data_IF_592276933721
#
_entry.id   IF_592276933721
#
_cell.length_a   1.000
_cell.length_b   1.000
_cell.length_c   1.000
_cell.angle_alpha   90.00
_cell.angle_beta   90.00
_cell.angle_gamma   90.00
#
_symmetry.space_group_name_H-M   'P 1'
#
loop_
_entity.id
_entity.type
_entity.pdbx_description
1 polymer ?
#
# COMPACT_ATOMS: atom_id res chain seq x y z
N UNK A 1 5.94 -8.60 -4.89
CA UNK A 1 5.77 -7.52 -5.30
C UNK A 1 5.79 -7.26 -6.65
N UNK A 2 4.44 -6.46 -7.71
CA UNK A 2 4.26 -6.76 -9.04
C UNK A 2 4.07 -4.99 -9.24
N UNK A 3 4.97 -4.71 -10.27
CA UNK A 3 4.80 -3.71 -10.72
C UNK A 3 4.31 -3.08 -12.17
N UNK A 4 3.17 -2.23 -12.09
CA UNK A 4 2.27 -1.91 -13.61
C UNK A 4 3.35 -1.31 -14.08
N UNK A 5 2.57 -1.25 -15.32
CA UNK A 5 3.11 -0.48 -15.90
C UNK A 5 2.39 1.13 -16.35
N UNK A 6 1.29 0.85 -16.07
CA UNK A 6 0.41 2.62 -15.73
C UNK A 6 1.17 3.02 -14.25
N UNK A 7 1.59 2.17 -13.11
CA UNK A 7 2.64 2.91 -11.78
C UNK A 7 3.62 3.85 -12.74
N UNK A 8 4.26 3.01 -13.42
CA UNK A 8 5.88 3.73 -14.44
C UNK A 8 5.05 4.62 -14.67
N UNK A 9 4.36 4.63 -15.62
CA UNK A 9 3.84 6.00 -16.91
C UNK A 9 3.87 7.32 -15.78
N UNK A 10 2.95 6.66 -14.38
CA UNK A 10 2.31 7.57 -13.71
C UNK A 10 3.14 8.49 -12.99
N UNK A 11 4.11 7.91 -12.70
CA UNK A 11 5.23 8.29 -12.48
C UNK A 11 6.43 9.04 -12.70
N UNK A 12 6.08 9.14 -14.26
CA UNK A 12 7.36 9.18 -15.62
C UNK A 12 8.63 8.72 -15.56
N UNK A 13 8.41 7.64 -15.20
CA UNK A 13 9.92 6.74 -15.30
C UNK A 13 10.93 7.05 -13.72
N UNK A 14 10.41 8.42 -12.97
CA UNK A 14 11.20 8.20 -11.81
C UNK A 14 11.24 7.27 -11.10
N UNK A 15 13.14 6.67 -11.11
CA UNK A 15 13.44 5.41 -10.64
C UNK A 15 13.51 6.03 -8.90
N UNK A 16 13.80 7.23 -8.76
CA UNK A 16 13.69 7.58 -7.21
C UNK A 16 11.78 7.48 -6.80
N UNK A 17 11.43 7.94 -7.25
CA UNK A 17 9.78 7.79 -7.03
C UNK A 17 9.33 6.24 -6.53
N UNK A 18 10.16 5.29 -8.01
CA UNK A 18 9.63 3.76 -8.19
C UNK A 18 10.46 2.78 -7.03
N UNK A 19 11.73 3.78 -6.35
CA UNK A 19 12.35 3.71 -5.19
C UNK A 19 11.45 3.61 -4.15
N UNK A 20 10.96 4.50 -3.70
CA UNK A 20 10.10 4.56 -2.20
C UNK A 20 9.00 3.83 -2.18
N UNK A 21 8.33 3.79 -3.87
CA UNK A 21 7.24 2.71 -3.78
C UNK A 21 7.08 1.38 -3.61
N UNK A 22 8.38 1.11 -3.84
CA UNK A 22 8.88 -0.59 -3.89
C UNK A 22 9.50 -0.69 -2.26
N UNK A 23 10.33 -0.03 -2.15
CA UNK A 23 10.71 0.29 -0.33
C UNK A 23 9.19 0.35 0.67
N UNK A 24 8.01 0.96 -0.23
CA UNK A 24 6.71 0.75 0.80
C UNK A 24 6.28 -0.84 0.52
N UNK A 25 6.16 -1.27 -0.57
CA UNK A 25 5.92 -2.72 -0.90
C UNK A 25 6.77 -3.44 0.15
N UNK A 26 8.00 -3.38 -0.12
CA UNK A 26 8.96 -4.08 0.92
C UNK A 26 8.34 -4.24 2.39
N UNK A 27 7.98 -3.12 2.80
CA UNK A 27 7.23 -2.95 4.16
C UNK A 27 5.99 -4.03 4.42
N UNK A 28 5.00 -4.14 3.58
CA UNK A 28 4.27 -4.70 3.55
C UNK A 28 4.56 -6.14 3.85
N UNK A 29 5.96 -6.63 2.96
CA UNK A 29 6.50 -7.68 2.77
C UNK A 29 7.28 -8.46 4.19
N UNK A 30 7.62 -6.98 4.80
CA UNK A 30 8.78 -7.48 6.10
C UNK A 30 7.79 -7.40 7.31
N UNK A 31 6.37 -6.64 7.17
CA UNK A 31 5.41 -7.15 8.42
C UNK A 31 4.41 -8.31 8.11
N UNK A 32 4.77 -8.95 6.82
CA UNK A 32 4.05 -9.98 6.37
C UNK A 32 2.46 -9.66 6.42
N UNK A 33 1.86 -8.01 6.17
CA UNK A 33 0.85 -7.68 6.19
C UNK A 33 0.01 -8.58 5.39
N UNK A 34 0.26 -9.09 4.34
CA UNK A 34 -0.29 -9.94 2.95
C UNK A 34 -1.04 -10.72 3.93
N UNK A 35 -0.25 -11.62 4.45
CA UNK A 35 -1.01 -12.83 5.30
C UNK A 35 -1.38 -12.81 6.72
N UNK A 36 -1.26 -11.62 7.44
CA UNK A 36 -2.26 -10.98 8.22
C UNK A 36 -3.61 -10.88 7.67
N UNK A 37 -3.77 -9.98 6.73
CA UNK A 37 -5.17 -9.96 6.18
C UNK A 37 -5.22 -11.30 5.28
N UNK A 38 -4.87 -12.14 5.12
CA UNK A 38 -5.66 -13.33 4.66
C UNK A 38 -6.21 -14.33 6.08
N UNK A 39 -5.31 -14.23 7.28
CA UNK A 39 -5.81 -15.09 8.13
C UNK A 39 -6.66 -14.55 8.79
N UNK A 40 -6.50 -12.63 8.62
CA UNK A 40 -8.19 -12.29 9.15
C UNK A 40 -9.29 -12.27 8.40
N UNK A 41 -9.48 -12.38 6.96
CA UNK A 41 -10.13 -12.72 5.97
C UNK A 41 -11.10 -14.13 6.15
N UNK A 42 -10.07 -15.09 6.21
CA UNK A 42 -9.88 -16.50 6.82
C UNK A 42 -10.90 -16.70 7.82
N UNK A 43 -10.39 -16.42 9.28
CA UNK A 43 -11.34 -16.34 10.40
C UNK A 43 -12.58 -15.65 10.13
N UNK A 44 -12.76 -14.21 9.21
CA UNK A 44 -14.26 -14.02 9.26
C UNK A 44 -15.20 -14.67 8.50
N UNK A 45 -14.29 -15.73 7.25
CA UNK A 45 -14.98 -16.78 6.55
C UNK A 45 -15.54 -17.94 7.42
N UNK A 46 -14.76 -18.22 8.10
CA UNK A 46 -15.03 -19.52 8.76
C UNK A 46 -16.29 -19.08 9.40
N UNK A 47 -15.96 -18.00 10.38
CA UNK A 47 -17.35 -17.66 10.87
C UNK A 47 -18.36 -17.45 10.57
N UNK A 48 -18.48 -16.62 9.55
CA UNK A 48 -19.70 -16.45 8.69
C UNK A 48 -20.02 -18.24 8.12
N UNK A 49 -19.29 -19.10 7.45
CA UNK A 49 -19.91 -20.12 6.87
C UNK A 49 -20.41 -21.11 7.92
N UNK A 50 -20.03 -21.02 9.41
CA UNK A 50 -21.05 -21.40 10.19
C UNK A 50 -22.36 -21.13 10.69
N UNK A 51 -22.52 -19.88 10.49
CA UNK A 51 -23.59 -19.53 10.41
C UNK A 51 -24.60 -19.33 9.77
N UNK A 52 -24.20 -19.64 8.44
CA UNK A 52 -24.54 -20.06 7.14
C UNK A 52 -24.81 -20.97 6.47
N UNK A 53 -23.73 -22.07 7.07
CA UNK A 53 -23.73 -23.43 6.94
C UNK A 53 -23.12 -23.89 5.10
N UNK A 54 -22.72 -22.72 4.78
CA UNK A 54 -21.93 -22.67 3.26
C UNK A 54 -20.24 -22.78 3.21
N UNK A 55 -19.93 -23.82 3.69
CA UNK A 55 -18.37 -24.03 3.44
C UNK A 55 -17.96 -23.61 2.42
N UNK A 56 -18.70 -24.12 0.98
CA UNK A 56 -18.02 -24.29 -0.45
C UNK A 56 -17.85 -22.52 -1.32
N UNK A 57 -18.59 -22.16 -0.89
CA UNK A 57 -18.50 -20.31 -0.67
C UNK A 57 -17.69 -19.63 -0.36
N UNK A 58 -17.25 -20.00 0.76
CA UNK A 58 -16.13 -19.03 1.13
C UNK A 58 -15.10 -19.67 0.56
N UNK A 59 -14.60 -20.95 0.07
CA UNK A 59 -13.51 -21.06 -0.11
C UNK A 59 -13.49 -20.27 -1.81
N UNK A 60 -14.59 -19.85 -2.59
CA UNK A 60 -14.74 -19.08 -3.87
C UNK A 60 -14.30 -17.60 -3.33
N UNK A 61 -14.82 -17.40 -2.57
CA UNK A 61 -14.71 -15.66 -2.06
C UNK A 61 -13.25 -15.22 -1.62
N UNK A 62 -12.52 -15.98 -1.05
CA UNK A 62 -11.63 -15.55 -0.19
C UNK A 62 -10.37 -14.68 -0.79
N UNK A 63 -10.51 -15.35 -2.30
CA UNK A 63 -9.26 -14.92 -2.97
C UNK A 63 -10.15 -13.64 -3.62
N UNK A 64 -11.07 -12.94 -4.12
CA UNK A 64 -12.56 -11.98 -4.38
C UNK A 64 -11.72 -11.59 -3.44
N UNK A 65 -11.87 -10.93 -2.25
CA UNK A 65 -12.05 -10.43 -1.18
C UNK A 65 -10.45 -9.95 -0.94
N UNK A 66 -9.93 -10.32 -0.50
CA UNK A 66 -7.91 -10.47 -0.55
C UNK A 66 -7.88 -9.41 -1.43
N UNK A 67 -8.68 -9.64 -3.08
CA UNK A 67 -7.82 -9.10 -4.26
C UNK A 67 -8.72 -7.61 -4.37
N UNK A 68 -9.19 -6.97 -3.49
CA UNK A 68 -10.43 -6.22 -3.30
C UNK A 68 -10.50 -5.09 -1.47
N UNK A 69 -9.51 -6.21 -1.26
CA UNK A 69 -9.12 -5.33 0.48
C UNK A 69 -8.00 -4.31 0.41
N UNK A 70 -8.19 -3.27 0.50
CA UNK A 70 -7.00 -2.22 0.99
C UNK A 70 -6.60 -2.34 2.43
N UNK A 71 -5.62 -2.34 2.50
CA UNK A 71 -4.51 -2.51 3.48
C UNK A 71 -4.93 -1.81 4.53
N UNK A 72 -5.04 -2.04 6.11
CA UNK A 72 -5.47 -0.78 7.28
C UNK A 72 -4.56 0.06 7.39
N UNK A 73 -5.03 0.69 7.73
CA UNK A 73 -4.10 2.38 7.79
C UNK A 73 -2.98 2.08 8.75
N UNK A 74 -2.78 1.23 9.81
CA UNK A 74 -1.74 0.56 10.58
C UNK A 74 -0.85 0.23 9.83
N UNK A 75 -1.43 -0.85 8.93
CA UNK A 75 -0.46 -1.80 8.36
C UNK A 75 0.08 -0.52 6.75
N UNK A 76 -0.25 0.40 6.65
CA UNK A 76 -0.03 1.75 5.84
C UNK A 76 1.08 2.36 6.47
N UNK A 77 1.10 2.64 7.72
CA UNK A 77 1.94 3.77 8.35
C UNK A 77 3.11 2.96 9.11
N UNK A 78 2.99 1.80 9.12
CA UNK A 78 4.18 0.55 9.27
C UNK A 78 4.82 0.63 7.77
N UNK A 79 4.55 0.70 6.75
CA UNK A 79 5.06 0.57 5.56
C UNK A 79 5.42 1.32 4.87
N UNK A 80 5.20 2.78 5.47
CA UNK A 80 5.42 3.97 5.07
C UNK A 80 6.77 4.14 5.94
N UNK A 81 6.53 3.90 7.30
CA UNK A 81 8.16 4.57 8.27
C UNK A 81 9.03 3.47 7.49
N UNK A 82 8.78 2.05 6.90
CA UNK A 82 10.37 1.19 6.32
C UNK A 82 10.23 2.14 5.10
N UNK A 83 9.49 2.54 4.29
CA UNK A 83 10.17 2.84 3.29
C UNK A 83 10.54 4.38 3.79
N UNK A 84 10.34 5.19 4.25
CA UNK A 84 11.17 6.66 4.61
C UNK A 84 12.49 6.18 5.07
N UNK A 85 12.56 5.10 5.98
CA UNK A 85 13.92 4.36 6.49
C UNK A 85 14.96 4.23 5.17
N UNK A 86 14.39 3.00 4.88
CA UNK A 86 15.00 2.60 3.58
C UNK A 86 15.29 3.64 2.34
N UNK A 87 14.36 4.62 2.10
CA UNK A 87 14.86 5.44 1.43
C UNK A 87 16.23 6.66 1.93
N UNK A 88 16.28 6.88 3.37
CA UNK A 88 17.32 7.89 4.13
C UNK A 88 18.26 6.49 4.20
N UNK A 89 18.56 5.42 4.24
CA UNK A 89 19.66 4.31 3.93
C UNK A 89 19.93 4.11 2.92
N UNK A 90 19.31 4.34 1.53
CA UNK A 90 20.03 4.93 0.48
C UNK A 90 20.23 6.13 -0.31
N UNK A 91 20.48 7.19 1.16
CA UNK A 91 21.02 8.39 0.57
C UNK A 91 19.70 8.78 -0.44
N UNK A 92 18.50 8.31 -0.41
CA UNK A 92 17.36 9.24 -0.89
C UNK A 92 16.19 9.60 0.35
N UNK A 93 15.58 11.25 -0.39
CA UNK A 93 15.14 11.85 0.69
C UNK A 93 14.01 11.23 0.85
N UNK A 94 12.93 11.01 1.65
CA UNK A 94 11.35 10.95 1.52
C UNK A 94 10.58 11.32 1.01
N UNK A 95 11.41 12.69 0.78
CA UNK A 95 10.01 13.90 -0.12
C UNK A 95 9.60 13.53 -1.58
N UNK A 96 10.41 12.51 -1.76
CA UNK A 96 9.78 11.96 -3.15
C UNK A 96 8.76 11.25 -3.07
N UNK A 97 8.19 10.61 -1.89
CA UNK A 97 7.03 10.18 -1.94
C UNK A 97 5.91 10.98 -1.80
N UNK A 98 5.95 12.52 -1.82
CA UNK A 98 5.04 13.87 -1.31
C UNK A 98 4.37 13.79 -2.66
N UNK A 99 5.37 13.98 -3.39
CA UNK A 99 4.87 14.35 -5.08
C UNK A 99 4.19 13.20 -5.68
N UNK A 100 4.18 11.87 -5.33
CA UNK A 100 3.75 10.21 -5.79
C UNK A 100 2.22 11.00 -4.93
N UNK A 101 2.54 10.33 -3.89
CA UNK A 101 0.56 11.07 -3.20
C UNK A 101 0.29 11.43 -3.64
N UNK A 102 0.62 12.89 -3.95
CA UNK A 102 -0.30 14.21 -4.39
C UNK A 102 -0.39 13.84 -5.76
N UNK A 103 0.27 13.47 -6.79
CA UNK A 103 -0.77 12.54 -8.22
C UNK A 103 -1.44 11.85 -8.14
N UNK A 104 -1.27 10.79 -7.01
CA UNK A 104 -2.59 9.46 -6.76
C UNK A 104 -3.71 10.26 -6.21
N UNK A 105 -3.21 11.07 -4.85
CA UNK A 105 -4.39 11.76 -4.87
C UNK A 105 -5.51 12.77 -5.88
N UNK A 106 -5.12 13.23 -6.47
CA UNK A 106 -5.28 13.98 -7.90
C UNK A 106 -5.84 13.00 -9.06
N UNK A 107 -5.71 11.92 -9.42
CA UNK A 107 -6.02 10.59 -10.29
C UNK A 107 -7.19 9.93 -9.44
N UNK A 108 -7.11 9.96 -8.42
CA UNK A 108 -8.00 9.11 -7.57
C UNK A 108 -9.78 10.13 -7.59
N UNK A 109 -9.42 11.05 -7.70
CA UNK A 109 -10.89 11.94 -8.11
C UNK A 109 -11.17 11.95 -9.70
N UNK A 110 -10.64 11.39 -9.97
CA UNK A 110 -10.57 10.58 -11.83
C UNK A 110 -11.27 9.50 -12.11
N UNK A 111 -10.83 8.45 -11.47
CA UNK A 111 -11.64 6.88 -11.25
C UNK A 111 -10.48 6.23 -12.54
N UNK A 112 -9.09 6.88 -12.89
CA UNK A 112 -8.47 6.06 -13.46
C UNK A 112 -7.23 5.34 -12.89
N UNK A 113 -7.55 4.97 -11.73
CA UNK A 113 -6.39 4.44 -10.80
C UNK A 113 -7.05 2.84 -11.07
N UNK A 114 -6.00 2.23 -11.34
CA UNK A 114 -5.63 0.66 -11.26
C UNK A 114 -5.81 -0.17 -10.00
N UNK A 115 -6.13 -1.15 -10.15
CA UNK A 115 -6.55 -2.13 -8.67
C UNK A 115 -5.07 -1.74 -7.33
N UNK A 116 -3.93 -1.79 -8.17
CA UNK A 116 -2.94 -1.85 -6.79
C UNK A 116 -2.64 -0.04 -6.42
N UNK A 117 -3.37 0.99 -6.97
CA UNK A 117 -3.11 1.75 -6.22
C UNK A 117 -4.39 2.43 -5.44
N UNK A 118 -5.76 1.29 -5.83
CA UNK A 118 -6.72 0.91 -4.61
C UNK A 118 -6.48 0.54 -3.40
N UNK A 119 -5.98 -0.32 -3.42
CA UNK A 119 -5.33 -1.02 -2.47
C UNK A 119 -4.43 -0.38 -1.27
N UNK A 120 -4.10 0.67 -1.91
CA UNK A 120 -3.51 1.82 -1.07
C UNK A 120 -3.54 3.13 -1.19
N UNK A 121 -4.63 3.57 -0.32
CA UNK A 121 -5.14 4.92 -0.54
C UNK A 121 -4.34 6.36 -0.19
N UNK A 122 -4.02 7.34 -0.85
CA UNK A 122 -3.79 8.34 -0.79
C UNK A 122 -4.22 9.17 0.30
N UNK A 123 -3.74 9.74 1.53
CA UNK A 123 -4.27 10.68 2.04
C UNK A 123 -3.22 11.61 2.33
N UNK A 124 -3.68 12.54 3.50
CA UNK A 124 -2.96 13.75 3.65
C UNK A 124 -2.22 13.11 4.79
N UNK A 125 -2.15 12.38 6.18
CA UNK A 125 -1.74 11.71 7.13
C UNK A 125 -0.88 11.63 6.00
N UNK A 126 -0.18 10.33 5.29
CA UNK A 126 0.89 9.87 4.75
C UNK A 126 1.42 11.21 4.07
N UNK A 127 1.09 12.18 3.48
CA UNK A 127 1.98 13.06 2.82
C UNK A 127 2.48 13.93 4.06
N UNK A 128 1.34 13.87 4.81
CA UNK A 128 2.08 15.03 5.84
C UNK A 128 3.57 14.06 6.60
N UNK A 129 3.28 12.64 7.14
CA UNK A 129 4.06 11.86 7.48
C UNK A 129 5.94 12.02 6.57
N UNK A 130 5.40 11.82 5.45
CA UNK A 130 6.66 11.86 4.54
C UNK A 130 7.35 13.04 4.21
N UNK A 131 6.55 14.55 4.80
CA UNK A 131 7.21 15.86 4.29
C UNK A 131 7.82 15.58 5.92
N UNK A 132 7.42 15.44 7.29
CA UNK A 132 7.79 15.53 8.31
C UNK A 132 9.54 14.41 8.32
N UNK A 133 9.36 13.40 7.76
CA UNK A 133 10.38 12.57 7.41
C UNK A 133 11.56 13.18 6.54
N UNK A 134 11.29 14.29 5.56
CA UNK A 134 12.16 14.31 4.94
C UNK A 134 12.69 15.70 5.46
N UNK A 135 11.85 16.18 6.66
CA UNK A 135 12.61 17.78 7.14
C UNK A 135 13.76 16.67 8.32
N UNK A 136 13.46 15.35 8.85
CA UNK A 136 14.24 14.99 10.07
C UNK A 136 16.00 14.63 9.35
N UNK A 137 15.72 14.29 8.16
CA UNK A 137 16.71 13.85 7.50
C UNK A 137 17.99 14.89 6.69
N UNK A 138 17.21 16.01 6.75
CA UNK A 138 18.06 17.06 6.32
C UNK A 138 19.09 18.06 8.09
N UNK A 139 18.64 17.01 9.01
CA UNK A 139 19.23 17.64 10.37
C UNK A 139 20.34 16.91 10.35
#
# INVERSE_FOLDING_TARGET
>A
IVMTDELVKLVDGDATVIAGVLAHELGHVRHRDGMRMLIQASAVGVLASVVVGDFNSLLATVPVVLGQSAYSREAERRADAESARLLRDAGLSPAVMVGFFEKIAKEQGEHRLGIAIASHPADEERIRFFREAAAQAQR
#
